data_IF_440891689444
#
_entry.id   IF_440891689444
#
_cell.length_a   1.000
_cell.length_b   1.000
_cell.length_c   1.000
_cell.angle_alpha   90.00
_cell.angle_beta   90.00
_cell.angle_gamma   90.00
#
_symmetry.space_group_name_H-M   'P 1'
#
loop_
_entity.id
_entity.type
_entity.pdbx_description
1 polymer ?
#
# COMPACT_ATOMS: atom_id res chain seq x y z
N UNK A 1 -10.77 -4.37 16.15
CA UNK A 1 -8.75 -4.92 16.16
C UNK A 1 -9.36 -5.96 15.04
N UNK A 2 -8.07 -5.10 14.03
CA UNK A 2 -8.64 -5.37 12.67
C UNK A 2 -7.45 -6.68 12.71
N UNK A 3 -7.97 -7.65 12.06
CA UNK A 3 -7.35 -8.97 11.76
C UNK A 3 -5.96 -9.18 11.59
N UNK A 4 -5.69 -8.46 10.56
CA UNK A 4 -4.31 -7.62 10.34
C UNK A 4 -3.20 -7.25 11.56
N UNK A 5 -3.87 -6.60 12.54
CA UNK A 5 -3.05 -5.92 13.61
C UNK A 5 -2.41 -7.14 14.51
N UNK A 6 -3.64 -8.32 14.74
CA UNK A 6 -3.59 -9.63 15.17
C UNK A 6 -2.55 -10.27 14.48
N UNK A 7 -2.23 -10.51 12.88
CA UNK A 7 -1.61 -11.33 12.47
C UNK A 7 0.31 -10.58 12.31
N UNK A 8 0.05 -9.27 12.64
CA UNK A 8 1.16 -8.66 12.04
C UNK A 8 1.91 -8.36 13.98
N UNK A 9 1.44 -8.56 14.76
CA UNK A 9 1.79 -8.15 16.30
C UNK A 9 2.07 -9.40 16.73
N UNK A 10 2.83 -9.68 18.16
CA UNK A 10 2.98 -10.29 19.01
C UNK A 10 2.13 -10.53 19.74
N UNK A 11 1.15 -12.10 20.53
CA UNK A 11 0.26 -12.05 20.90
C UNK A 11 0.44 -11.57 22.45
N UNK A 12 -0.89 -10.41 22.65
CA UNK A 12 -1.09 -9.75 23.50
C UNK A 12 -0.42 -8.18 23.84
N UNK A 13 -0.02 -7.88 22.20
CA UNK A 13 0.80 -6.56 22.16
C UNK A 13 0.09 -6.50 21.09
N UNK A 14 -0.77 -6.80 20.79
CA UNK A 14 -1.83 -6.22 19.37
C UNK A 14 -2.21 -4.95 19.55
N UNK A 15 -2.79 -5.01 20.43
CA UNK A 15 -3.74 -3.02 20.92
C UNK A 15 -2.14 -1.86 21.45
N UNK A 16 -1.56 -2.24 21.64
CA UNK A 16 -0.20 -1.50 21.62
C UNK A 16 0.34 -0.80 20.03
N UNK A 17 0.73 -2.39 19.29
CA UNK A 17 1.42 -1.89 18.22
C UNK A 17 0.24 -1.38 17.10
N UNK A 18 -0.94 -1.63 17.37
CA UNK A 18 -1.80 -0.73 16.74
C UNK A 18 -2.37 1.07 16.57
N UNK A 19 -2.16 1.29 17.80
CA UNK A 19 -1.99 2.26 18.59
C UNK A 19 -0.65 2.75 17.97
N UNK A 20 0.62 2.17 18.20
CA UNK A 20 1.45 2.72 17.24
C UNK A 20 1.78 3.64 16.34
N UNK A 21 1.29 2.06 15.14
CA UNK A 21 0.94 2.65 14.11
C UNK A 21 -0.11 3.40 13.45
N UNK A 22 -1.03 3.28 14.30
CA UNK A 22 -2.38 4.57 13.90
C UNK A 22 -1.74 5.82 14.09
N UNK A 23 -0.73 6.23 15.52
CA UNK A 23 0.07 7.75 15.43
C UNK A 23 0.61 7.68 14.68
N UNK A 24 1.65 7.00 13.49
CA UNK A 24 2.87 6.98 12.56
C UNK A 24 1.98 7.39 11.62
N UNK A 25 0.92 6.57 11.06
CA UNK A 25 -0.18 7.02 9.87
C UNK A 25 -0.18 8.43 10.43
N UNK A 26 -0.70 9.20 11.52
CA UNK A 26 -1.64 9.84 11.51
C UNK A 26 -0.57 11.10 11.71
N UNK A 27 0.46 11.27 11.96
CA UNK A 27 1.84 11.86 12.34
C UNK A 27 2.07 12.11 10.81
N UNK A 28 2.17 11.05 9.73
CA UNK A 28 2.73 11.54 8.38
C UNK A 28 1.46 11.94 7.56
N UNK A 29 0.29 11.08 7.73
CA UNK A 29 -0.67 12.26 6.81
C UNK A 29 -0.74 13.67 7.57
N UNK A 30 -0.76 14.02 8.87
CA UNK A 30 -0.61 15.25 9.16
C UNK A 30 0.17 16.25 8.83
N UNK A 31 1.59 15.48 8.18
CA UNK A 31 2.71 16.26 7.41
C UNK A 31 2.34 16.84 6.10
N UNK A 32 1.76 15.42 5.47
CA UNK A 32 1.14 15.37 4.16
C UNK A 32 0.57 17.06 4.17
N UNK A 33 -0.93 17.04 5.09
CA UNK A 33 -1.70 17.81 4.43
C UNK A 33 -0.95 19.16 4.60
N UNK A 34 0.29 19.50 6.31
CA UNK A 34 0.82 20.50 6.20
C UNK A 34 1.54 21.01 4.61
N UNK A 35 1.86 20.27 4.20
CA UNK A 35 3.07 20.44 3.45
C UNK A 35 2.39 21.01 1.83
N UNK A 36 1.63 19.72 1.27
CA UNK A 36 0.44 19.95 0.51
C UNK A 36 -0.77 20.36 0.51
N UNK A 37 -1.32 20.97 1.40
CA UNK A 37 -2.76 21.56 1.99
C UNK A 37 -3.53 20.96 1.16
N UNK A 38 -3.48 19.46 0.92
CA UNK A 38 -4.79 18.53 0.74
C UNK A 38 -4.66 17.14 0.98
N UNK A 39 -5.28 16.69 0.88
CA UNK A 39 -5.60 14.95 1.22
C UNK A 39 -4.78 14.25 0.05
N UNK A 40 -4.05 12.92 0.33
CA UNK A 40 -3.68 12.33 -0.68
C UNK A 40 -4.72 12.04 -1.71
N UNK A 41 -4.82 11.94 -2.92
CA UNK A 41 -5.54 11.29 -3.77
C UNK A 41 -5.14 9.26 -4.27
N UNK A 42 -3.76 9.75 -4.04
CA UNK A 42 -3.73 7.73 -4.29
C UNK A 42 -2.48 7.51 -3.30
N UNK A 43 -2.34 6.21 -3.18
CA UNK A 43 -1.54 5.59 -2.47
C UNK A 43 0.00 6.17 -2.50
N UNK A 44 0.39 5.74 -4.39
CA UNK A 44 1.21 6.54 -4.67
C UNK A 44 1.77 7.69 -4.66
N UNK A 45 0.99 8.95 -4.41
CA UNK A 45 1.35 10.03 -3.86
C UNK A 45 1.69 10.07 -2.53
N UNK A 46 1.24 9.50 -1.74
CA UNK A 46 0.86 9.48 -0.46
C UNK A 46 2.53 8.86 0.00
N UNK A 47 3.11 7.57 -0.51
CA UNK A 47 4.01 6.98 -0.24
C UNK A 47 5.39 7.49 -0.84
N UNK A 48 5.17 7.62 -2.41
CA UNK A 48 6.12 8.61 -2.55
C UNK A 48 6.47 9.92 -2.11
N UNK A 49 5.96 10.60 -1.08
CA UNK A 49 5.94 11.91 -0.67
C UNK A 49 7.12 11.28 0.54
N UNK A 50 7.21 10.54 0.96
CA UNK A 50 7.98 10.21 2.07
C UNK A 50 9.38 9.55 1.53
N UNK A 51 9.33 8.57 0.70
CA UNK A 51 10.60 8.31 0.35
C UNK A 51 11.31 9.13 -0.98
N UNK A 52 10.74 10.31 -1.50
CA UNK A 52 11.47 11.22 -2.09
C UNK A 52 12.22 12.65 -0.91
N UNK A 53 11.16 12.89 -0.30
CA UNK A 53 12.42 13.42 1.09
C UNK A 53 12.96 12.94 1.54
N UNK A 54 12.99 11.47 2.09
CA UNK A 54 14.30 10.44 2.61
C UNK A 54 15.35 10.10 1.63
N UNK A 55 15.16 9.97 0.16
CA UNK A 55 16.37 9.59 -0.31
C UNK A 55 16.70 10.67 -0.85
N UNK A 56 16.21 11.82 -1.64
CA UNK A 56 16.66 12.66 -2.30
C UNK A 56 16.69 14.48 -1.63
N UNK A 57 16.05 14.47 -1.00
CA UNK A 57 15.85 15.58 0.14
C UNK A 57 14.93 16.82 -0.97
N UNK A 58 14.02 16.42 -1.63
CA UNK A 58 13.57 16.81 -2.18
C UNK A 58 11.72 17.41 -2.23
N UNK A 59 11.42 18.50 -2.36
CA UNK A 59 9.86 18.46 -1.86
C UNK A 59 9.00 17.19 -3.18
N UNK A 60 7.55 16.96 -2.76
CA UNK A 60 7.02 16.35 -3.75
C UNK A 60 6.76 17.15 -4.78
N UNK A 61 6.55 18.30 -5.26
CA UNK A 61 6.44 19.69 -6.37
C UNK A 61 7.66 19.30 -7.00
N UNK A 62 8.67 19.26 -6.37
CA UNK A 62 10.00 19.54 -7.48
C UNK A 62 10.21 18.22 -8.07
N UNK A 63 9.97 17.38 -7.47
CA UNK A 63 9.92 15.68 -8.21
C UNK A 63 8.77 15.76 -9.20
N UNK A 64 7.96 15.87 -8.72
CA UNK A 64 6.74 15.57 -10.02
C UNK A 64 7.16 16.38 -11.02
N UNK A 65 7.56 17.56 -11.21
CA UNK A 65 8.41 18.76 -11.46
C UNK A 65 9.40 17.86 -12.37
N UNK A 66 10.37 17.65 -12.01
CA UNK A 66 11.58 16.88 -12.26
C UNK A 66 11.34 15.60 -13.04
N UNK A 67 10.49 14.77 -12.80
CA UNK A 67 10.16 13.51 -12.93
C UNK A 67 9.15 13.50 -14.51
N UNK A 68 8.43 14.58 -14.35
CA UNK A 68 7.50 14.88 -15.73
C UNK A 68 8.32 15.77 -16.88
N UNK A 69 9.51 16.37 -16.46
CA UNK A 69 10.06 17.18 -17.38
C UNK A 69 11.29 16.38 -17.79
N UNK A 70 11.93 14.81 -17.43
CA UNK A 70 12.58 13.94 -17.60
C UNK A 70 14.34 14.20 -16.81
N UNK A 71 14.27 14.77 -15.73
CA UNK A 71 15.22 15.09 -14.86
C UNK A 71 15.91 13.98 -15.02
N UNK A 72 17.61 13.81 -15.74
CA UNK A 72 18.31 12.97 -15.99
C UNK A 72 18.88 12.21 -14.16
N UNK A 73 18.92 12.96 -13.44
CA UNK A 73 19.68 12.53 -12.23
C UNK A 73 18.49 11.99 -11.71
N UNK A 74 17.47 12.76 -11.64
CA UNK A 74 16.25 12.18 -11.08
C UNK A 74 15.68 10.70 -11.57
N UNK A 75 15.63 10.78 -12.87
CA UNK A 75 15.50 9.16 -13.88
C UNK A 75 16.68 8.28 -13.12
N UNK A 76 17.90 8.47 -12.98
CA UNK A 76 18.97 8.08 -12.54
C UNK A 76 18.58 6.95 -11.36
N UNK A 77 18.76 7.82 -10.09
CA UNK A 77 18.10 7.47 -8.74
C UNK A 77 16.74 6.63 -8.71
N UNK A 78 15.74 6.85 -9.86
CA UNK A 78 14.68 6.01 -9.82
C UNK A 78 14.98 5.04 -10.51
N UNK A 79 15.84 4.56 -11.47
CA UNK A 79 16.33 3.55 -12.25
C UNK A 79 17.69 2.60 -11.04
N UNK A 80 17.65 3.10 -9.41
CA UNK A 80 19.00 2.25 -9.15
C UNK A 80 18.40 1.03 -8.54
N UNK A 81 19.08 -0.13 -9.15
CA UNK A 81 18.34 -1.05 -8.07
C UNK A 81 19.29 -1.28 -7.09
N UNK A 82 17.97 -1.37 -5.99
CA UNK A 82 18.75 -2.41 -4.51
C UNK A 82 18.64 -3.39 -4.28
N UNK A 83 19.78 -3.86 -3.77
CA UNK A 83 19.92 -5.30 -3.52
C UNK A 83 18.23 -5.90 -2.29
N UNK A 84 17.69 -6.76 -2.30
CA UNK A 84 16.68 -7.18 -1.61
C UNK A 84 17.08 -7.11 0.01
N UNK A 85 17.83 -7.39 0.69
CA UNK A 85 18.13 -7.12 1.56
C UNK A 85 18.23 -6.02 2.50
N UNK A 86 18.70 -4.67 1.05
CA UNK A 86 18.46 -3.70 1.95
C UNK A 86 17.09 -2.98 1.46
N UNK A 87 16.26 -3.31 0.37
CA UNK A 87 14.89 -3.18 0.37
C UNK A 87 14.11 -3.60 1.37
N UNK A 88 13.88 -5.02 1.85
CA UNK A 88 12.80 -5.51 2.77
C UNK A 88 12.36 -4.78 3.95
N UNK A 89 13.36 -4.21 4.69
CA UNK A 89 12.78 -3.20 5.28
C UNK A 89 11.75 -2.62 5.64
N UNK A 90 11.69 -1.57 4.12
CA UNK A 90 11.39 -0.51 4.05
C UNK A 90 10.15 -1.12 3.24
N UNK A 91 9.92 -2.43 2.52
CA UNK A 91 8.68 -2.84 2.22
C UNK A 91 7.78 -3.22 3.45
N UNK A 92 8.86 -4.12 4.54
CA UNK A 92 7.77 -4.28 5.75
C UNK A 92 7.21 -3.08 6.06
N UNK A 93 8.18 -2.05 6.29
CA UNK A 93 7.51 -0.66 6.96
C UNK A 93 5.82 -0.42 6.17
N UNK A 94 6.47 -0.41 4.87
CA UNK A 94 4.95 0.32 3.90
C UNK A 94 3.96 -0.98 4.19
N UNK A 95 3.79 -1.49 4.90
CA UNK A 95 3.21 -3.00 5.26
C UNK A 95 2.40 -2.68 6.05
N UNK A 96 3.15 -2.09 7.07
CA UNK A 96 2.81 -1.97 8.65
C UNK A 96 2.21 -0.61 8.60
N UNK A 97 2.35 0.09 7.55
CA UNK A 97 1.82 1.63 8.12
C UNK A 97 0.77 1.96 7.18
N UNK A 98 0.24 0.67 6.30
CA UNK A 98 -1.15 0.52 5.40
C UNK A 98 -1.66 0.18 6.29
N UNK A 99 -1.33 -0.94 7.52
CA UNK A 99 -2.08 -1.32 8.36
C UNK A 99 -2.69 -0.27 9.43
N UNK A 100 -1.60 0.41 9.55
CA UNK A 100 -2.28 1.67 10.71
C UNK A 100 -3.30 3.06 9.88
N UNK A 101 -2.75 3.53 8.85
CA UNK A 101 -3.21 4.09 7.66
C UNK A 101 -4.87 3.82 7.81
N UNK A 102 -5.43 2.26 7.27
CA UNK A 102 -6.08 1.70 6.96
C UNK A 102 -6.95 1.80 7.94
N UNK A 103 -6.97 1.45 9.80
CA UNK A 103 -7.70 1.49 10.70
C UNK A 103 -7.70 2.73 11.03
N UNK A 104 -7.05 3.48 10.62
CA UNK A 104 -7.48 5.29 11.35
C UNK A 104 -8.26 6.07 10.31
N UNK A 105 -8.19 5.55 9.36
CA UNK A 105 -8.83 6.33 7.85
C UNK A 105 -9.57 5.86 6.96
N UNK A 106 -10.28 5.19 7.06
CA UNK A 106 -11.07 4.08 6.67
C UNK A 106 -11.65 4.41 5.23
N UNK A 107 -12.29 5.43 5.11
CA UNK A 107 -12.32 6.10 3.95
C UNK A 107 -11.50 7.34 3.19
N UNK A 108 -10.86 7.50 3.63
CA UNK A 108 -9.34 8.21 3.06
C UNK A 108 -9.19 6.55 2.38
N UNK A 109 -8.60 5.86 2.80
CA UNK A 109 -8.29 4.14 1.93
C UNK A 109 -9.14 3.92 1.56
N UNK A 110 -10.28 4.01 0.96
CA UNK A 110 -11.74 3.62 0.23
C UNK A 110 -11.23 4.43 -1.28
N UNK A 111 -11.35 5.85 -0.69
CA UNK A 111 -11.10 6.95 -1.71
C UNK A 111 -9.65 6.65 -2.28
N UNK A 112 -9.05 6.27 -1.88
CA UNK A 112 -7.26 6.56 -2.27
C UNK A 112 -6.79 4.62 -3.32
N UNK A 113 -7.88 3.94 -2.73
CA UNK A 113 -8.16 2.49 -3.77
C UNK A 113 -8.87 2.84 -5.02
N UNK A 114 -9.65 3.29 -5.01
CA UNK A 114 -10.70 3.58 -6.11
C UNK A 114 -10.27 4.16 -6.57
N UNK A 115 -9.07 5.29 -6.70
CA UNK A 115 -8.39 6.44 -7.47
C UNK A 115 -7.37 5.78 -7.88
N UNK A 116 -6.86 4.77 -7.09
CA UNK A 116 -5.56 4.17 -8.07
C UNK A 116 -6.14 2.94 -8.64
N UNK A 117 -7.07 2.31 -8.80
CA UNK A 117 -7.01 0.62 -8.75
C UNK A 117 -8.56 0.93 -9.83
N UNK A 118 -9.50 1.72 -9.42
CA UNK A 118 -10.83 1.66 -10.25
C UNK A 118 -10.93 2.86 -11.36
N UNK A 119 -10.43 3.77 -10.79
CA UNK A 119 -10.55 4.75 -11.77
C UNK A 119 -8.98 5.39 -12.49
N UNK A 120 -8.24 4.17 -13.11
CA UNK A 120 -7.11 3.94 -13.77
C UNK A 120 -6.77 5.44 -14.64
N UNK A 121 -5.82 5.87 -14.32
CA UNK A 121 -5.37 6.99 -15.46
C UNK A 121 -4.47 6.07 -16.76
N UNK A 122 -5.09 5.46 -17.55
CA UNK A 122 -4.30 5.04 -18.83
C UNK A 122 -3.06 5.77 -19.65
N UNK A 123 -3.09 7.12 -19.18
CA UNK A 123 -1.43 7.92 -20.18
C UNK A 123 -0.82 7.04 -19.10
N UNK A 124 -0.78 7.03 -17.42
CA UNK A 124 0.19 6.89 -16.89
C UNK A 124 0.86 5.23 -16.72
N UNK A 125 -0.25 4.15 -16.75
CA UNK A 125 -0.35 2.82 -17.21
C UNK A 125 0.10 2.56 -18.20
N UNK A 126 0.08 3.46 -19.14
CA UNK A 126 0.79 3.29 -20.26
C UNK A 126 2.72 3.74 -20.59
N UNK A 127 3.04 4.72 -19.52
CA UNK A 127 4.78 4.91 -19.39
C UNK A 127 4.79 4.06 -18.24
N UNK A 128 4.30 3.55 -17.13
CA UNK A 128 4.85 2.26 -16.30
C UNK A 128 5.30 1.19 -17.16
N UNK A 129 4.65 1.10 -18.73
CA UNK A 129 4.70 -0.52 -19.38
C UNK A 129 5.93 0.13 -20.02
N UNK A 130 6.05 1.33 -21.30
CA UNK A 130 7.18 2.00 -21.33
C UNK A 130 8.40 1.66 -20.63
N UNK A 131 8.19 1.91 -19.25
CA UNK A 131 9.62 1.95 -18.43
C UNK A 131 9.85 0.39 -17.96
N UNK A 132 9.32 -0.29 -18.27
CA UNK A 132 9.60 -1.76 -18.21
C UNK A 132 8.42 -2.82 -16.80
N UNK A 133 7.62 -2.35 -16.68
CA UNK A 133 6.38 -3.10 -15.58
C UNK A 133 6.09 -3.97 -16.57
N UNK A 134 6.22 -4.88 -16.56
CA UNK A 134 5.35 -6.35 -17.24
C UNK A 134 3.75 -6.49 -16.63
N UNK A 135 3.05 -5.51 -16.96
CA UNK A 135 1.44 -5.44 -16.70
C UNK A 135 0.78 -5.45 -18.27
N UNK A 136 -0.35 -5.51 -18.14
CA UNK A 136 -1.42 -6.23 -19.29
C UNK A 136 -1.52 -4.45 -19.88
N UNK A 137 -2.29 -4.82 -21.33
CA UNK A 137 -2.11 -3.37 -22.20
C UNK A 137 -3.27 -2.76 -21.31
N UNK A 138 -4.29 -3.10 -21.12
CA UNK A 138 -5.74 -2.97 -20.65
C UNK A 138 -5.69 -3.31 -19.15
N UNK A 139 -5.60 -2.23 -18.54
CA UNK A 139 -5.67 -2.44 -16.63
C UNK A 139 -7.63 -3.78 -16.75
N UNK A 140 -7.31 -4.51 -15.94
CA UNK A 140 -8.49 -5.08 -15.55
C UNK A 140 -9.59 -4.29 -14.11
N UNK A 141 -10.04 -3.25 -13.77
CA UNK A 141 -10.76 -2.94 -12.50
C UNK A 141 -11.06 -3.66 -12.00
N UNK A 142 -10.33 -3.88 -10.40
CA UNK A 142 -11.39 -5.13 -9.51
C UNK A 142 -11.61 -4.15 -8.30
N UNK A 143 -12.92 -4.18 -7.98
CA UNK A 143 -14.08 -3.66 -7.72
C UNK A 143 -12.93 -3.70 -5.78
N UNK A 144 -12.89 -2.39 -5.05
CA UNK A 144 -12.59 -2.89 -3.75
C UNK A 144 -13.14 -4.27 -3.00
N UNK A 145 -14.52 -4.36 -2.86
CA UNK A 145 -15.26 -5.90 -2.63
C UNK A 145 -14.48 -7.12 -3.24
N UNK A 146 -14.76 -7.03 -4.73
CA UNK A 146 -14.07 -7.93 -5.23
C UNK A 146 -12.62 -8.82 -4.75
N UNK A 147 -11.93 -7.15 -4.33
CA UNK A 147 -10.53 -7.67 -3.89
C UNK A 147 -10.37 -8.38 -2.70
N UNK A 148 -11.52 -7.40 -1.58
CA UNK A 148 -11.30 -8.21 -0.49
C UNK A 148 -11.90 -9.75 -0.33
N UNK A 149 -12.77 -10.00 -1.35
CA UNK A 149 -13.15 -11.15 -1.23
C UNK A 149 -11.82 -12.06 -1.86
N UNK A 150 -11.15 -11.76 -2.72
CA UNK A 150 -9.77 -12.85 -3.21
C UNK A 150 -8.63 -12.74 -2.01
N UNK A 151 -8.52 -11.78 -1.64
CA UNK A 151 -7.71 -11.48 -0.65
C UNK A 151 -8.13 -12.80 0.94
N UNK A 152 -9.43 -12.42 1.05
CA UNK A 152 -10.12 -13.55 2.14
C UNK A 152 -10.03 -15.30 1.46
N UNK A 153 -10.18 -15.68 0.00
CA UNK A 153 -10.24 -16.94 -0.21
C UNK A 153 -9.00 -17.39 -0.37
N UNK A 154 -7.47 -16.46 -0.98
CA UNK A 154 -6.29 -16.78 -0.29
C UNK A 154 -5.91 -17.05 1.01
N UNK A 155 -6.12 -16.25 1.77
CA UNK A 155 -5.85 -16.35 3.46
C UNK A 155 -6.26 -17.25 3.89
N UNK A 156 -7.85 -17.77 3.49
CA UNK A 156 -8.44 -18.78 3.89
C UNK A 156 -8.38 -20.15 3.49
N UNK A 157 -7.34 -20.25 2.31
CA UNK A 157 -6.81 -21.75 1.27
C UNK A 157 -5.61 -21.66 2.02
N UNK A 158 -4.44 -20.99 2.26
CA UNK A 158 -3.78 -20.68 3.56
C UNK A 158 -3.71 -21.25 4.84
N UNK A 159 -4.42 -20.50 5.33
CA UNK A 159 -5.26 -20.97 6.78
C UNK A 159 -5.52 -22.68 6.86
N UNK A 160 -6.32 -23.05 6.24
CA UNK A 160 -7.30 -24.53 6.00
C UNK A 160 -5.57 -25.17 5.72
N UNK A 161 -4.77 -24.73 5.07
CA UNK A 161 -3.87 -25.82 4.75
C UNK A 161 -2.52 -26.40 5.97
N UNK A 162 -2.27 -25.09 6.39
CA UNK A 162 -0.94 -24.58 7.06
C UNK A 162 -1.55 -24.18 8.80
N UNK A 163 -2.81 -23.46 9.04
CA UNK A 163 -3.11 -23.62 10.11
C UNK A 163 -4.39 -23.49 9.98
N UNK A 164 -4.88 -24.85 10.44
CA UNK A 164 -7.02 -24.80 10.16
C UNK A 164 -7.78 -24.36 11.14
N UNK A 165 -6.60 -24.09 12.52
CA UNK A 165 -7.34 -23.58 13.87
C UNK A 165 -7.88 -22.24 14.03
N UNK A 166 -7.23 -21.57 12.75
CA UNK A 166 -7.25 -20.43 12.43
C UNK A 166 -8.69 -19.83 12.40
N UNK A 167 -9.28 -20.96 10.97
CA UNK A 167 -10.34 -20.16 10.43
C UNK A 167 -11.89 -20.38 10.73
N UNK A 168 -11.86 -20.77 12.35
CA UNK A 168 -13.21 -20.02 13.38
C UNK A 168 -12.19 -18.92 13.99
N UNK A 169 -11.67 -18.95 14.36
CA UNK A 169 -10.89 -17.81 14.84
C UNK A 169 -10.91 -16.33 14.11
N UNK A 170 -10.73 -16.53 12.83
CA UNK A 170 -10.75 -15.63 11.97
C UNK A 170 -11.81 -15.51 11.23
N UNK A 171 -13.17 -16.39 11.26
CA UNK A 171 -14.35 -16.41 10.20
C UNK A 171 -13.73 -16.75 8.82
N UNK A 172 -12.99 -17.43 8.61
CA UNK A 172 -12.43 -17.57 7.53
C UNK A 172 -13.51 -19.00 6.65
N UNK A 173 -14.24 -19.64 7.23
CA UNK A 173 -14.72 -20.71 7.04
C UNK A 173 -15.05 -20.47 5.50
N UNK A 174 -16.18 -19.20 5.32
CA UNK A 174 -17.25 -19.68 4.23
C UNK A 174 -16.27 -18.47 3.02
N UNK A 175 -15.13 -18.47 2.60
CA UNK A 175 -14.03 -18.73 2.16
C UNK A 175 -13.35 -19.87 1.49
N UNK A 176 -13.65 -20.39 1.96
CA UNK A 176 -12.52 -21.85 1.72
C UNK A 176 -13.79 -22.96 0.96
N UNK A 177 -14.49 -22.81 0.21
CA UNK A 177 -15.31 -23.69 -0.50
C UNK A 177 -16.19 -23.19 -2.12
N UNK A 178 -15.16 -21.63 -2.06
CA UNK A 178 -15.36 -20.72 -3.19
C UNK A 178 -14.32 -20.97 -4.38
N UNK A 179 -13.13 -21.59 -3.84
CA UNK A 179 -11.58 -21.48 -4.96
C UNK A 179 -11.73 -23.21 -5.39
N UNK A 180 -12.47 -23.83 -5.67
CA UNK A 180 -12.22 -24.66 -6.97
C UNK A 180 -12.69 -24.79 -8.00
#
# INVERSE_FOLDING_TARGET
>A
MTILAKLFSIPGTEKENLDGLQEEATKHLSKFRNDIAKDPDTFHEFILFRELESAIGLSMEDWFKAYTEGDAKIMKIADEKVPLEKAEPSIKWFGLEGIGFGSSFPELTEKMYKNSYEDIDMDVWAKHRAHGLVIPEEPTPISLEEQEKIVLQIVAAYASKCYPELLDALDLRGYVEEGG
#
